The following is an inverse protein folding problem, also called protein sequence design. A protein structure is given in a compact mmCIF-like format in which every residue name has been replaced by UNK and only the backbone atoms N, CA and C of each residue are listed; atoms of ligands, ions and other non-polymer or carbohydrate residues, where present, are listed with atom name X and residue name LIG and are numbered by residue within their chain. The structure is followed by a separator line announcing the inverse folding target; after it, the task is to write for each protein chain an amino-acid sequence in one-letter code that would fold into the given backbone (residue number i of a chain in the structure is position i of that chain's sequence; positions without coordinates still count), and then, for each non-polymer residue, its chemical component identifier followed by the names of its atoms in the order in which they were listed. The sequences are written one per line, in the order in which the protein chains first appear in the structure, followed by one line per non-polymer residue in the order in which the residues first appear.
data_IF_331489869488
#
_entry.id   IF_331489869488
#
_cell.length_a   1.000
_cell.length_b   1.000
_cell.length_c   1.000
_cell.angle_alpha   90.00
_cell.angle_beta   90.00
_cell.angle_gamma   90.00
#
_symmetry.space_group_name_H-M   'P 1'
#
loop_
_entity.id
_entity.type
_entity.pdbx_description
1 polymer ?
#
# COMPACT_ATOMS: atom_id res chain seq x y z
N UNK A 1 -15.12 -7.13 -9.20
CA UNK A 1 -15.47 -7.07 -8.03
C UNK A 1 -14.50 -7.46 -7.76
N UNK A 2 -13.34 -6.00 -7.48
CA UNK A 2 -11.91 -6.13 -6.66
C UNK A 2 -11.93 -6.60 -5.13
N UNK A 3 -11.29 -7.67 -5.40
CA UNK A 3 -10.91 -8.75 -3.89
C UNK A 3 -10.35 -7.83 -2.79
N UNK A 4 -10.87 -7.02 -1.78
CA UNK A 4 -9.90 -5.92 -1.06
C UNK A 4 -8.71 -7.57 -0.52
N UNK A 5 -7.39 -6.98 -0.67
CA UNK A 5 -6.35 -8.02 -0.15
C UNK A 5 -5.77 -7.52 1.15
N UNK A 6 -5.87 -6.23 1.86
CA UNK A 6 -6.03 -5.80 3.02
C UNK A 6 -6.12 -4.37 3.49
N UNK A 7 -6.59 -4.22 4.40
CA UNK A 7 -6.76 -2.94 5.17
C UNK A 7 -5.89 -2.56 5.62
N UNK A 8 -5.09 -0.76 5.28
CA UNK A 8 -4.36 -0.69 5.90
C UNK A 8 -4.58 1.12 6.23
N UNK A 9 -4.28 1.47 7.18
CA UNK A 9 -4.16 2.64 8.18
C UNK A 9 -3.47 3.94 7.20
N UNK A 10 -3.66 5.23 6.45
CA UNK A 10 -3.07 6.35 5.89
C UNK A 10 -2.91 7.28 7.35
N UNK A 11 -1.62 7.34 7.12
CA UNK A 11 -0.99 8.37 8.31
C UNK A 11 0.15 9.44 7.51
N UNK A 12 -0.04 10.88 7.82
CA UNK A 12 0.40 11.88 7.92
C UNK A 12 1.44 12.36 9.12
N UNK A 13 2.59 11.96 7.54
CA UNK A 13 3.81 12.43 8.65
C UNK A 13 4.61 13.77 8.30
N UNK A 14 4.53 14.65 8.83
CA UNK A 14 5.05 16.36 7.87
C UNK A 14 3.98 16.47 6.88
N UNK A 15 4.74 16.83 5.36
CA UNK A 15 3.61 17.10 4.32
C UNK A 15 3.65 15.77 3.96
N UNK A 16 3.98 14.86 4.29
CA UNK A 16 3.36 13.20 3.32
C UNK A 16 2.25 12.66 3.48
N UNK A 17 1.87 11.80 2.99
CA UNK A 17 1.21 10.40 3.84
C UNK A 17 2.09 9.23 3.69
N UNK A 18 1.88 8.36 4.63
CA UNK A 18 2.50 7.60 4.53
C UNK A 18 1.16 6.25 4.84
N UNK A 19 1.41 4.98 3.71
CA UNK A 19 0.55 3.65 3.99
C UNK A 19 1.83 2.73 4.63
N UNK A 20 1.37 1.95 5.88
CA UNK A 20 2.47 1.06 6.44
C UNK A 20 1.82 -0.29 5.26
N UNK A 21 2.19 -0.93 4.80
CA UNK A 21 2.52 -2.49 4.36
C UNK A 21 3.00 -3.24 5.15
N UNK A 22 1.46 -4.23 5.69
CA UNK A 22 2.44 -5.29 7.10
C UNK A 22 3.16 -6.28 6.05
N UNK A 23 4.61 -6.81 6.26
CA UNK A 23 5.30 -7.70 6.26
C UNK A 23 4.90 -8.71 5.92
N UNK A 24 3.82 -9.92 6.02
CA UNK A 24 2.88 -10.45 5.54
C UNK A 24 2.99 -10.31 3.83
N UNK A 25 2.36 -8.98 3.64
CA UNK A 25 2.00 -8.47 1.79
C UNK A 25 3.12 -8.37 1.72
N UNK A 26 4.05 -8.07 1.78
CA UNK A 26 5.38 -7.91 1.31
C UNK A 26 6.07 -9.34 1.07
N UNK A 27 5.88 -9.93 1.97
CA UNK A 27 6.16 -11.66 1.80
C UNK A 27 5.37 -12.82 0.36
N UNK A 28 4.00 -12.19 0.59
CA UNK A 28 3.51 -12.69 -0.23
C UNK A 28 3.27 -12.49 -1.46
N UNK A 29 4.02 -10.92 -1.80
CA UNK A 29 4.18 -10.88 -3.53
C UNK A 29 5.18 -10.65 -3.62
N UNK A 30 6.08 -10.79 -2.49
CA UNK A 30 7.84 -10.85 -2.99
C UNK A 30 7.86 -9.68 -3.43
N UNK A 31 8.04 -8.42 -2.59
CA UNK A 31 8.12 -7.05 -2.60
C UNK A 31 9.57 -6.88 -2.26
N UNK A 32 10.77 -7.01 -3.31
CA UNK A 32 11.32 -6.46 -2.95
C UNK A 32 12.12 -5.46 -2.37
N UNK A 33 12.80 -4.67 -1.40
CA UNK A 33 13.17 -3.27 -0.85
C UNK A 33 13.80 -2.89 -2.18
N UNK A 34 13.65 -1.50 -2.51
CA UNK A 34 14.45 -0.51 -3.45
C UNK A 34 13.85 -0.95 -4.86
N UNK A 35 12.38 -1.19 -4.97
CA UNK A 35 11.81 -1.98 -5.82
C UNK A 35 10.80 -0.48 -5.93
N UNK A 36 10.32 0.07 -7.12
CA UNK A 36 9.36 1.06 -6.98
C UNK A 36 7.93 0.53 -7.06
N UNK A 37 7.04 0.32 -6.22
CA UNK A 37 5.61 0.31 -6.43
C UNK A 37 4.70 0.83 -6.85
N UNK A 38 3.87 0.42 -8.21
CA UNK A 38 3.26 1.36 -8.44
C UNK A 38 1.36 1.29 -7.52
N UNK A 39 1.16 2.43 -7.34
CA UNK A 39 -0.37 2.66 -6.74
C UNK A 39 -1.15 3.08 -7.57
N UNK A 40 -1.78 2.77 -7.76
CA UNK A 40 -3.36 2.91 -8.78
C UNK A 40 -4.25 3.57 -7.50
N UNK A 41 -4.85 5.07 -7.72
CA UNK A 41 -5.68 5.45 -6.64
C UNK A 41 -6.95 5.63 -8.19
N UNK A 42 -7.99 4.44 -7.11
CA UNK A 42 -9.19 4.55 -8.27
C UNK A 42 -10.30 6.12 -6.79
N UNK A 43 -10.81 7.06 -7.41
CA UNK A 43 -11.04 7.76 -6.88
C UNK A 43 -12.78 7.55 -6.88
N UNK A 44 -13.12 6.53 -5.89
CA UNK A 44 -15.12 5.71 -5.77
C UNK A 44 -16.18 6.79 -5.93
N UNK A 45 -16.71 7.72 -7.04
CA UNK A 45 -17.84 8.32 -6.93
C UNK A 45 -18.43 7.32 -7.95
#
# INVERSE_FOLDING_TARGET
MLKREFDAQLRKVGNSFVVTIPSSIIRRFKLKQKRFITVSIENGK
#
